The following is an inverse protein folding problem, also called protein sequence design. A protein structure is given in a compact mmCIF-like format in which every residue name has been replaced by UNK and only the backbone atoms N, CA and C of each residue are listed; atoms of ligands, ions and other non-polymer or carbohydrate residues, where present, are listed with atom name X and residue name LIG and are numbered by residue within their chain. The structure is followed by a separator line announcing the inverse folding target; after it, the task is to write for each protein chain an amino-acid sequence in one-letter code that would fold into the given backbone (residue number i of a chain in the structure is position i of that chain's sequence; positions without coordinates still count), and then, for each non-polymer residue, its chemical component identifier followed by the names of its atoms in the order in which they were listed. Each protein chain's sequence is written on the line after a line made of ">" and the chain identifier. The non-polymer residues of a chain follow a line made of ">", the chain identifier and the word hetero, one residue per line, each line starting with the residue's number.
data_IF_408382759693
#
_entry.id   IF_408382759693
#
_cell.length_a   1.000
_cell.length_b   1.000
_cell.length_c   1.000
_cell.angle_alpha   90.00
_cell.angle_beta   90.00
_cell.angle_gamma   90.00
#
_symmetry.space_group_name_H-M   'P 1'
#
loop_
_entity.id
_entity.type
_entity.pdbx_description
1 polymer ?
#
# COMPACT_ATOMS: atom_id res chain seq x y z
N UNK A 1 1.35 -19.63 3.99
CA UNK A 1 1.36 -18.40 5.30
C UNK A 1 1.24 -19.17 6.31
N UNK A 2 1.55 -18.03 7.90
CA UNK A 2 1.21 -18.73 9.05
C UNK A 2 0.40 -17.87 9.33
N UNK A 3 -0.71 -17.93 10.38
CA UNK A 3 -1.54 -17.59 11.32
C UNK A 3 -1.01 -17.53 12.79
N UNK A 4 -1.75 -16.55 13.27
CA UNK A 4 -2.28 -16.84 14.77
C UNK A 4 -3.18 -17.05 15.52
N UNK A 5 -3.11 -18.22 15.99
CA UNK A 5 -4.73 -18.92 16.79
C UNK A 5 -5.15 -17.34 17.90
N UNK A 6 -6.11 -17.35 17.76
CA UNK A 6 -6.82 -16.18 18.45
C UNK A 6 -7.06 -17.08 20.10
N UNK A 7 -7.06 -18.33 20.45
CA UNK A 7 -7.36 -19.10 21.38
C UNK A 7 -5.96 -18.50 22.33
N UNK A 8 -5.17 -18.82 21.75
CA UNK A 8 -3.85 -19.74 22.68
C UNK A 8 -2.34 -18.74 21.91
N UNK A 9 -2.69 -17.91 21.11
CA UNK A 9 -1.77 -17.26 20.18
C UNK A 9 -0.80 -17.82 19.77
N UNK A 10 -0.93 -19.09 19.80
CA UNK A 10 0.22 -19.93 19.01
C UNK A 10 -0.04 -19.67 17.76
N UNK A 11 1.75 -20.37 17.15
CA UNK A 11 1.33 -19.78 15.53
C UNK A 11 1.34 -21.22 14.37
N UNK A 12 0.25 -21.11 13.81
CA UNK A 12 0.26 -22.27 12.48
C UNK A 12 0.45 -22.24 11.28
N UNK A 13 1.56 -22.58 10.60
CA UNK A 13 1.49 -23.18 9.10
C UNK A 13 -0.04 -23.62 8.23
N UNK A 14 -0.47 -22.88 7.47
CA UNK A 14 -1.16 -23.35 6.60
C UNK A 14 -0.29 -23.17 4.87
N UNK A 15 -1.26 -23.72 3.97
CA UNK A 15 -0.91 -24.01 2.56
C UNK A 15 -2.01 -24.13 1.67
N UNK A 16 -2.31 -22.97 0.54
CA UNK A 16 -2.72 -23.39 -0.22
C UNK A 16 -4.51 -23.25 -0.05
N UNK A 17 -5.37 -24.00 -0.69
CA UNK A 17 -6.71 -24.50 0.05
C UNK A 17 -7.04 -24.66 1.56
N UNK A 18 -6.00 -25.09 2.12
CA UNK A 18 -5.97 -25.44 3.75
C UNK A 18 -5.81 -24.22 4.47
N UNK A 19 -6.01 -22.86 3.88
CA UNK A 19 -5.66 -22.03 4.54
C UNK A 19 -7.52 -21.30 5.05
N UNK A 20 -7.42 -21.41 6.47
CA UNK A 20 -8.66 -21.00 6.94
C UNK A 20 -9.42 -19.67 6.88
N UNK A 21 -10.54 -19.19 7.17
CA UNK A 21 -10.84 -18.02 7.48
C UNK A 21 -10.07 -17.27 8.45
N UNK A 22 -9.77 -16.27 8.07
CA UNK A 22 -8.45 -15.19 9.42
C UNK A 22 -8.97 -13.82 9.40
N UNK A 23 -8.80 -13.15 10.15
CA UNK A 23 -8.67 -11.82 10.05
C UNK A 23 -7.01 -11.05 9.81
N UNK A 24 -7.03 -9.96 9.41
CA UNK A 24 -5.85 -9.45 9.41
C UNK A 24 -5.66 -8.13 10.23
N UNK A 25 -4.37 -7.79 11.10
CA UNK A 25 -3.99 -6.47 11.35
C UNK A 25 -3.36 -5.62 10.43
N UNK A 26 -4.09 -4.34 10.58
CA UNK A 26 -3.14 -3.39 9.71
C UNK A 26 -3.02 -2.21 10.84
N UNK A 27 -1.74 -2.31 10.91
CA UNK A 27 -1.63 -0.69 11.85
C UNK A 27 0.07 -0.80 11.40
N UNK A 28 0.84 0.24 11.73
CA UNK A 28 2.08 1.03 12.17
C UNK A 28 2.97 0.22 13.30
N UNK A 29 4.49 0.22 12.72
CA UNK A 29 5.08 -0.44 13.91
C UNK A 29 5.54 0.53 14.93
N UNK A 30 4.77 0.07 16.20
CA UNK A 30 5.34 0.76 17.50
C UNK A 30 6.88 0.59 17.82
N UNK A 31 6.60 1.09 19.19
CA UNK A 31 7.73 0.51 20.33
C UNK A 31 7.43 -1.23 20.31
N UNK A 32 8.55 -2.03 20.78
CA UNK A 32 8.77 -3.16 21.29
C UNK A 32 7.76 -4.02 20.58
N UNK A 33 7.56 -4.42 19.47
CA UNK A 33 6.78 -5.23 18.21
C UNK A 33 7.77 -6.53 18.62
N UNK A 34 6.61 -7.14 18.89
CA UNK A 34 7.01 -9.28 18.86
C UNK A 34 7.50 -9.59 17.67
N UNK A 35 8.93 -10.03 17.23
CA UNK A 35 8.75 -10.73 16.31
C UNK A 35 8.32 -12.21 16.07
N UNK A 36 8.48 -13.03 14.87
CA UNK A 36 8.15 -14.53 14.76
C UNK A 36 8.53 -15.09 15.85
N UNK A 37 10.19 -15.08 16.17
CA UNK A 37 11.08 -15.54 16.66
C UNK A 37 10.29 -15.73 18.43
N UNK A 38 10.04 -14.35 18.94
CA UNK A 38 9.67 -13.94 20.49
C UNK A 38 8.44 -14.78 19.92
N UNK A 39 7.67 -15.45 19.37
CA UNK A 39 6.43 -15.61 19.47
C UNK A 39 6.88 -16.89 19.36
N UNK A 40 7.29 -17.66 19.21
CA UNK A 40 7.67 -19.14 19.06
C UNK A 40 7.51 -19.15 20.43
N UNK A 41 8.80 -18.62 21.19
CA UNK A 41 8.65 -19.29 22.98
C UNK A 41 8.49 -17.97 24.02
N UNK A 42 6.97 -17.02 24.07
CA UNK A 42 7.14 -15.94 24.28
C UNK A 42 7.53 -15.91 26.23
N UNK A 43 8.55 -15.37 26.19
CA UNK A 43 8.99 -15.68 28.23
C UNK A 43 8.48 -14.33 28.91
N UNK A 44 8.27 -13.75 29.74
CA UNK A 44 7.53 -13.35 30.41
C UNK A 44 8.16 -11.61 30.27
N UNK A 45 9.45 -11.60 30.19
CA UNK A 45 9.46 -9.91 29.32
C UNK A 45 8.82 -9.92 27.96
N UNK A 46 8.86 -10.85 26.95
CA UNK A 46 8.38 -10.51 25.84
C UNK A 46 6.50 -10.42 25.84
N UNK A 47 5.65 -10.92 27.09
CA UNK A 47 4.66 -10.84 27.01
C UNK A 47 4.18 -9.31 27.61
N UNK A 48 5.85 -8.97 28.63
CA UNK A 48 4.95 -7.49 28.43
C UNK A 48 5.26 -5.97 27.59
N UNK A 49 5.65 -6.35 26.49
CA UNK A 49 6.13 -5.77 25.67
C UNK A 49 4.92 -5.26 24.87
N UNK A 50 4.77 -3.74 24.80
CA UNK A 50 3.58 -3.27 23.93
C UNK A 50 3.30 -4.10 22.84
N UNK A 51 3.97 -4.41 22.29
CA UNK A 51 3.90 -5.14 20.49
C UNK A 51 2.84 -6.45 20.90
N UNK A 52 3.02 -7.28 22.29
CA UNK A 52 2.26 -8.52 22.84
C UNK A 52 0.84 -7.79 23.22
N UNK A 53 0.89 -7.10 23.82
CA UNK A 53 -0.76 -6.30 24.22
C UNK A 53 -1.30 -5.68 22.94
N UNK A 54 -1.26 -5.46 21.94
CA UNK A 54 -1.53 -5.29 20.33
C UNK A 54 -1.86 -6.78 20.12
N UNK A 55 -0.68 -7.75 20.09
CA UNK A 55 -1.32 -8.90 19.29
C UNK A 55 -2.27 -9.49 19.78
N UNK A 56 -2.64 -9.33 21.16
CA UNK A 56 -3.39 -10.01 22.13
C UNK A 56 -4.49 -9.44 21.84
N UNK A 57 -4.85 -8.09 22.02
CA UNK A 57 -5.94 -7.34 21.69
C UNK A 57 -6.19 -7.97 20.41
N UNK A 58 -5.82 -7.64 19.52
CA UNK A 58 -6.20 -7.98 17.92
C UNK A 58 -6.74 -9.24 18.13
N UNK A 59 -6.16 -10.29 18.84
CA UNK A 59 -6.63 -11.84 19.04
C UNK A 59 -8.09 -12.00 19.62
N UNK A 60 -8.12 -11.17 20.47
CA UNK A 60 -9.46 -10.99 21.19
C UNK A 60 -10.56 -10.49 20.78
N UNK A 61 -10.33 -9.31 19.85
CA UNK A 61 -11.43 -9.30 18.74
C UNK A 61 -11.74 -9.84 17.87
N UNK A 62 -10.94 -10.71 17.56
CA UNK A 62 -10.96 -11.77 16.26
C UNK A 62 -11.20 -12.71 16.90
N UNK A 63 -11.31 -13.38 17.50
CA UNK A 63 -12.17 -14.41 18.54
C UNK A 63 -13.45 -14.12 18.67
N UNK A 64 -13.44 -12.80 19.15
CA UNK A 64 -15.23 -11.97 19.36
C UNK A 64 -16.07 -12.03 18.06
N UNK A 65 -15.43 -11.70 17.18
CA UNK A 65 -16.11 -11.76 15.30
C UNK A 65 -16.24 -12.81 15.24
N UNK A 66 -15.73 -14.48 15.77
CA UNK A 66 -15.69 -15.52 15.50
C UNK A 66 -14.68 -16.17 14.85
N UNK A 67 -13.32 -15.94 14.93
CA UNK A 67 -12.55 -16.32 13.52
C UNK A 67 -11.35 -16.84 14.54
N UNK A 68 -11.04 -18.49 14.01
CA UNK A 68 -10.33 -18.68 15.03
C UNK A 68 -8.76 -18.29 14.89
N UNK A 69 -8.56 -17.66 13.95
CA UNK A 69 -7.35 -17.42 13.31
C UNK A 69 -6.94 -16.01 12.85
N UNK A 70 -5.89 -15.26 13.11
CA UNK A 70 -5.96 -13.81 13.09
C UNK A 70 -4.39 -13.82 11.95
N UNK A 71 -4.03 -13.02 10.76
CA UNK A 71 -2.83 -12.27 10.20
C UNK A 71 -1.97 -11.04 10.60
N UNK A 72 -0.86 -11.16 11.45
CA UNK A 72 -0.01 -9.79 12.07
C UNK A 72 1.17 -10.31 11.71
N UNK A 73 1.87 -9.21 11.01
CA UNK A 73 2.90 -9.19 10.00
C UNK A 73 4.24 -9.00 10.63
N UNK A 74 4.45 -8.57 11.61
CA UNK A 74 5.23 -8.91 12.96
C UNK A 74 5.32 -9.83 13.46
N UNK A 75 4.78 -10.85 13.64
CA UNK A 75 5.13 -12.48 14.38
C UNK A 75 4.38 -13.57 13.25
N UNK A 76 3.43 -13.10 12.06
CA UNK A 76 3.24 -14.40 11.14
C UNK A 76 4.58 -14.29 10.28
N UNK A 77 4.88 -13.49 9.77
CA UNK A 77 5.98 -13.58 8.94
C UNK A 77 7.57 -13.93 9.33
N UNK A 78 8.52 -14.84 9.07
CA UNK A 78 9.91 -15.33 9.58
C UNK A 78 10.72 -14.55 8.57
N UNK A 79 11.04 -13.12 8.88
CA UNK A 79 11.65 -11.58 8.68
C UNK A 79 13.55 -12.31 8.36
N UNK A 80 13.66 -13.41 8.99
CA UNK A 80 14.87 -14.12 9.13
C UNK A 80 15.38 -14.92 8.05
N UNK A 81 13.75 -15.41 7.76
CA UNK A 81 14.30 -16.28 6.57
C UNK A 81 14.17 -14.80 5.16
N UNK A 82 14.92 -14.52 4.13
CA UNK A 82 14.61 -14.28 2.80
C UNK A 82 13.64 -14.93 2.11
N UNK A 83 14.01 -16.25 1.77
CA UNK A 83 12.68 -16.42 1.21
C UNK A 83 11.32 -15.94 1.33
N UNK A 84 11.44 -16.43 2.53
CA UNK A 84 9.68 -16.13 3.21
C UNK A 84 9.38 -14.63 3.16
N UNK A 85 9.92 -13.86 3.46
CA UNK A 85 9.90 -12.50 3.63
C UNK A 85 9.46 -12.07 2.03
N UNK A 86 10.22 -12.71 0.84
CA UNK A 86 9.91 -12.39 -0.33
C UNK A 86 8.16 -13.37 -0.64
N UNK A 87 8.53 -14.60 -0.55
CA UNK A 87 6.93 -15.01 -0.91
C UNK A 87 5.84 -14.09 -0.31
N UNK A 88 6.12 -13.78 1.20
CA UNK A 88 5.09 -12.48 1.96
C UNK A 88 4.42 -11.90 1.49
N UNK A 89 5.98 -10.80 1.17
CA UNK A 89 5.76 -9.27 0.21
C UNK A 89 5.01 -9.54 -1.03
N UNK A 90 5.36 -10.48 -1.58
CA UNK A 90 4.54 -10.62 -3.28
C UNK A 90 3.08 -11.20 -2.86
N UNK A 91 2.89 -11.89 -1.77
CA UNK A 91 1.32 -12.43 -1.75
C UNK A 91 0.74 -11.25 -0.59
N UNK A 92 1.26 -10.55 0.15
CA UNK A 92 0.79 -9.39 1.22
C UNK A 92 -1.18 -8.92 0.87
N UNK A 93 -0.96 -8.46 -0.85
CA UNK A 93 -2.19 -7.79 -1.11
C UNK A 93 -3.31 -9.03 -1.52
N UNK A 94 -2.97 -10.15 -1.93
CA UNK A 94 -3.78 -11.15 -2.01
C UNK A 94 -3.95 -11.92 -0.07
N UNK A 95 -3.13 -12.01 -0.01
CA UNK A 95 -3.62 -12.89 2.38
C UNK A 95 -4.50 -11.21 2.53
N UNK A 96 -4.09 -9.53 2.55
CA UNK A 96 -5.31 -8.66 2.86
C UNK A 96 -6.33 -8.95 2.28
N UNK A 97 -6.48 -8.97 0.86
CA UNK A 97 -7.83 -9.71 -0.28
C UNK A 97 -8.89 -11.28 0.62
N UNK A 98 -8.12 -12.01 0.91
CA UNK A 98 -8.67 -13.29 1.43
C UNK A 98 -8.92 -12.52 2.91
N UNK A 99 -8.56 -11.98 3.67
CA UNK A 99 -8.79 -11.98 5.05
C UNK A 99 -10.69 -11.27 4.72
N UNK A 100 -11.34 -12.05 5.97
CA UNK A 100 -12.68 -11.46 6.11
C UNK A 100 -13.06 -10.53 7.00
N UNK A 101 -11.81 -9.73 7.72
CA UNK A 101 -11.84 -8.66 8.25
C UNK A 101 -10.80 -8.10 8.62
N UNK A 102 -10.86 -7.03 8.00
CA UNK A 102 -8.96 -6.10 8.50
C UNK A 102 -9.78 -4.95 9.82
N UNK A 103 -8.63 -5.15 10.65
CA UNK A 103 -8.85 -4.16 11.43
C UNK A 103 -7.52 -3.66 11.33
N UNK A 104 -7.92 -2.28 11.75
CA UNK A 104 -7.01 -1.14 11.49
C UNK A 104 -6.89 -0.13 12.52
N UNK A 105 -5.68 -0.59 13.12
CA UNK A 105 -4.91 -0.38 14.73
C UNK A 105 -4.46 1.42 14.61
N UNK A 106 -4.98 2.31 15.02
CA UNK A 106 -4.53 3.53 14.86
C UNK A 106 -3.73 3.97 16.38
N UNK A 107 -2.89 3.60 16.79
CA UNK A 107 -1.53 3.48 17.94
C UNK A 107 -1.50 5.14 18.50
N UNK A 108 -1.96 6.12 17.44
CA UNK A 108 -1.68 7.35 17.92
C UNK A 108 -3.02 8.51 17.74
N UNK A 109 -3.78 7.33 17.88
CA UNK A 109 -5.50 8.42 17.55
C UNK A 109 -5.46 8.11 19.50
N UNK A 110 -6.58 8.50 19.76
CA UNK A 110 -7.08 9.03 20.98
C UNK A 110 -8.42 9.75 21.26
N UNK A 111 -8.76 10.23 19.80
CA UNK A 111 -9.82 10.93 19.73
C UNK A 111 -11.34 9.69 19.73
N UNK A 112 -13.06 10.21 19.76
CA UNK A 112 -13.45 9.15 19.52
C UNK A 112 -14.75 9.24 18.49
N UNK A 113 -14.35 10.19 17.35
CA UNK A 113 -14.71 10.50 16.31
C UNK A 113 -14.20 10.48 15.04
N UNK A 114 -15.13 10.41 14.03
CA UNK A 114 -14.93 10.36 12.64
C UNK A 114 -13.96 11.59 12.20
N UNK A 115 -14.83 12.67 12.70
CA UNK A 115 -14.39 14.12 12.30
C UNK A 115 -13.08 14.53 12.87
N UNK A 116 -12.82 13.98 13.74
CA UNK A 116 -11.18 13.70 14.79
C UNK A 116 -10.13 13.34 13.55
N UNK A 117 -10.66 12.70 12.69
CA UNK A 117 -9.08 11.55 11.76
C UNK A 117 -8.43 12.87 11.02
N UNK A 118 -7.43 12.83 11.28
CA UNK A 118 -6.43 13.57 10.48
C UNK A 118 -5.57 13.13 10.19
N UNK A 119 -4.62 13.62 8.52
CA UNK A 119 -3.89 12.78 7.92
C UNK A 119 -2.19 13.12 8.33
N UNK A 120 -1.95 13.73 9.89
CA UNK A 120 -0.76 13.42 10.54
C UNK A 120 -0.98 12.16 11.17
N UNK A 121 -2.15 11.53 11.28
CA UNK A 121 -1.84 9.96 11.92
C UNK A 121 -1.15 9.13 10.73
N UNK A 122 -0.18 8.76 11.78
CA UNK A 122 1.05 7.53 10.97
C UNK A 122 0.35 6.91 10.60
N UNK A 123 -0.60 6.19 10.23
CA UNK A 123 -1.48 5.43 9.48
C UNK A 123 -1.38 5.59 8.34
N UNK A 124 -2.14 6.57 7.87
CA UNK A 124 -2.65 7.67 6.47
C UNK A 124 -1.10 8.00 5.74
N UNK A 125 0.44 7.96 6.54
CA UNK A 125 1.85 8.22 5.96
C UNK A 125 2.35 6.84 5.84
N UNK A 126 2.10 6.10 5.67
CA UNK A 126 2.63 4.78 5.88
C UNK A 126 2.34 3.87 4.50
N UNK A 127 3.70 3.60 3.12
CA UNK A 127 3.12 3.07 1.75
C UNK A 127 2.32 2.02 2.28
N UNK A 128 2.47 0.84 2.94
CA UNK A 128 2.03 -0.28 3.01
C UNK A 128 0.33 -0.20 3.38
N UNK A 129 0.16 0.84 4.03
CA UNK A 129 -1.12 0.76 4.76
C UNK A 129 -2.39 1.35 3.47
N UNK A 130 -1.95 1.34 1.87
CA UNK A 130 -2.26 1.59 0.93
C UNK A 130 -3.09 0.15 0.78
N UNK A 131 -2.43 -0.99 0.72
CA UNK A 131 -3.48 -2.31 0.33
C UNK A 131 -3.87 -2.49 1.35
N UNK A 132 -3.36 -2.16 2.37
CA UNK A 132 -4.68 -3.08 3.68
C UNK A 132 -5.75 -1.98 4.25
N UNK A 133 -5.46 -0.90 3.48
CA UNK A 133 -7.14 -0.28 3.02
C UNK A 133 -7.91 -1.07 2.00
N UNK A 134 -7.45 -0.84 0.65
CA UNK A 134 -8.17 -1.03 -0.40
C UNK A 134 -8.37 -3.01 -0.95
N UNK A 135 -7.41 -3.61 -0.78
CA UNK A 135 -7.56 -4.79 -0.69
C UNK A 135 -8.52 -5.84 0.27
N UNK A 136 -8.89 -5.72 1.41
CA UNK A 136 -9.93 -6.34 2.02
C UNK A 136 -11.18 -5.93 1.73
N UNK A 137 -12.28 -6.79 2.06
CA UNK A 137 -13.92 -6.70 1.60
C UNK A 137 -14.04 -5.76 3.08
N UNK A 138 -13.85 -5.76 4.08
CA UNK A 138 -14.44 -5.26 5.18
C UNK A 138 -13.07 -4.85 5.85
N UNK A 139 -13.47 -3.61 6.24
CA UNK A 139 -12.00 -2.90 6.92
C UNK A 139 -12.86 -1.64 8.20
N UNK A 140 -12.43 -2.37 9.38
CA UNK A 140 -12.87 -1.44 10.83
C UNK A 140 -11.79 -0.83 11.04
N UNK A 141 -11.59 0.12 11.44
CA UNK A 141 -10.81 1.31 12.41
C UNK A 141 -11.26 1.20 13.88
N UNK A 142 -9.92 1.43 14.49
CA UNK A 142 -10.26 1.18 15.98
C UNK A 142 -9.04 1.90 16.66
N UNK A 143 -9.47 3.17 17.69
CA UNK A 143 -8.53 3.77 18.13
C UNK A 143 -7.52 3.05 19.17
N UNK A 144 -5.97 4.17 19.98
CA UNK A 144 -5.39 3.68 20.61
C UNK A 144 -6.02 2.93 21.88
N UNK A 145 -7.16 3.01 22.35
CA UNK A 145 -7.70 2.37 23.23
C UNK A 145 -8.60 1.41 22.70
N UNK A 146 -8.37 0.53 21.58
CA UNK A 146 -9.12 -0.27 21.04
C UNK A 146 -10.89 -0.20 20.45
N UNK A 147 -11.30 0.92 20.97
CA UNK A 147 -12.16 1.28 20.69
C UNK A 147 -12.55 1.44 18.93
N UNK A 148 -13.75 0.91 18.85
CA UNK A 148 -14.59 1.28 16.82
C UNK A 148 -14.32 2.31 17.11
N UNK A 149 -13.89 3.01 15.90
CA UNK A 149 -13.92 4.50 15.29
C UNK A 149 -15.22 4.56 14.49
N UNK A 150 -14.63 3.42 13.43
CA UNK A 150 -16.50 3.10 12.36
C UNK A 150 -15.74 2.09 11.34
N UNK A 151 -16.61 1.18 10.63
CA UNK A 151 -16.47 0.75 9.11
C UNK A 151 -15.81 1.83 7.89
N UNK A 152 -15.05 1.75 7.12
CA UNK A 152 -14.75 2.15 6.59
C UNK A 152 -15.22 2.56 5.02
N UNK A 153 -16.76 1.81 4.87
CA UNK A 153 -17.38 2.42 3.95
C UNK A 153 -18.52 2.88 4.12
N UNK A 154 -18.61 3.97 5.71
CA UNK A 154 -19.81 4.46 6.37
C UNK A 154 -18.49 6.02 6.09
N UNK A 155 -17.57 5.97 5.66
CA UNK A 155 -17.07 7.20 5.55
C UNK A 155 -15.86 7.16 4.55
N UNK A 156 -15.92 7.60 3.34
CA UNK A 156 -15.37 7.15 2.25
C UNK A 156 -14.87 8.64 1.68
N UNK A 157 -15.73 9.60 2.06
CA UNK A 157 -15.50 10.76 1.86
C UNK A 157 -14.32 11.51 2.33
N UNK A 158 -14.49 10.72 3.61
CA UNK A 158 -13.14 11.23 4.51
C UNK A 158 -11.88 10.81 4.66
N UNK A 159 -12.18 9.03 3.96
CA UNK A 159 -10.73 8.45 3.96
C UNK A 159 -10.11 9.00 2.54
N UNK A 160 -11.28 9.17 1.31
CA UNK A 160 -10.33 9.63 0.04
C UNK A 160 -9.72 11.28 0.68
N UNK A 161 -9.83 11.75 1.09
CA UNK A 161 -9.53 13.24 1.45
C UNK A 161 -7.86 12.78 2.58
N UNK A 162 -7.90 12.01 2.67
CA UNK A 162 -6.85 11.46 3.79
C UNK A 162 -6.18 10.72 2.92
N UNK A 163 -6.79 10.04 1.95
CA UNK A 163 -5.62 8.88 1.19
C UNK A 163 -5.31 9.46 -0.21
N UNK A 164 -6.31 10.35 -0.90
CA UNK A 164 -6.26 10.33 -1.90
C UNK A 164 -6.92 9.11 -2.90
N UNK A 165 -7.56 8.32 -2.30
CA UNK A 165 -8.16 7.00 -2.84
C UNK A 165 -9.34 7.46 -3.05
N UNK A 166 -9.69 7.13 -4.34
CA UNK A 166 -11.30 8.11 -5.00
C UNK A 166 -12.46 6.94 -3.88
N UNK A 167 -13.28 7.29 -3.33
CA UNK A 167 -14.66 6.54 -3.31
C UNK A 167 -14.80 5.43 -4.04
N UNK A 168 -14.92 5.29 -5.62
CA UNK A 168 -15.38 4.48 -6.04
C UNK A 168 -14.61 3.00 -5.82
N UNK A 169 -13.27 3.52 -5.44
CA UNK A 169 -12.03 2.29 -5.02
C UNK A 169 -12.54 1.67 -3.57
N UNK A 170 -12.62 2.75 -2.79
CA UNK A 170 -12.97 2.31 -1.39
C UNK A 170 -14.50 1.84 -1.40
N UNK A 171 -15.11 1.74 -2.06
CA UNK A 171 -16.92 1.30 -2.27
C UNK A 171 -16.58 0.04 -2.91
N UNK A 172 -15.32 -0.47 -3.34
CA UNK A 172 -15.20 -1.41 -4.37
C UNK A 172 -16.40 -1.35 -5.46
N UNK A 173 -16.29 0.07 -5.69
CA UNK A 173 -17.69 -0.14 -7.25
C UNK A 173 -16.81 0.15 -8.84
N UNK A 174 -15.50 0.18 -8.79
CA UNK A 174 -14.47 0.26 -9.37
C UNK A 174 -13.58 -0.72 -9.38
N UNK A 175 -13.00 -1.46 -10.64
CA UNK A 175 -12.38 -2.08 -10.71
C UNK A 175 -10.56 -1.27 -10.84
N UNK A 176 -9.98 -2.02 -9.76
CA UNK A 176 -8.36 -1.34 -9.93
C UNK A 176 -7.98 -1.93 -11.44
N UNK A 177 -7.92 -2.63 -12.37
CA UNK A 177 -8.04 -2.51 -13.69
C UNK A 177 -8.15 -1.33 -14.41
N UNK A 178 -9.45 -0.87 -14.01
CA UNK A 178 -10.15 0.48 -14.67
C UNK A 178 -8.52 1.36 -14.34
N UNK A 179 -8.30 1.67 -13.18
CA UNK A 179 -7.00 2.42 -12.72
C UNK A 179 -6.50 2.54 -13.17
N UNK A 180 -5.98 3.72 -13.85
CA UNK A 180 -4.59 3.97 -14.27
C UNK A 180 -3.57 3.96 -13.58
N UNK A 181 -2.34 3.87 -13.74
CA UNK A 181 -1.05 3.78 -13.29
C UNK A 181 -0.69 5.15 -12.85
N UNK A 182 -0.25 5.60 -13.24
CA UNK A 182 -0.21 7.33 -12.16
C UNK A 182 -1.32 7.52 -11.16
N UNK A 183 -2.25 6.77 -11.60
CA UNK A 183 -3.29 7.51 -10.27
C UNK A 183 -3.05 6.59 -9.00
N UNK A 184 -3.09 5.59 -9.63
CA UNK A 184 -2.65 4.67 -8.26
C UNK A 184 -1.02 4.64 -7.78
N UNK A 185 -0.40 5.31 -8.59
CA UNK A 185 0.94 6.30 -7.82
C UNK A 185 0.80 7.25 -6.88
N UNK A 186 -0.12 7.93 -7.45
CA UNK A 186 -0.77 9.32 -6.81
C UNK A 186 -1.19 8.82 -5.35
N UNK A 187 -1.61 7.56 -5.25
CA UNK A 187 -1.96 7.18 -3.85
C UNK A 187 -0.65 6.94 -2.92
N UNK A 188 0.32 7.16 -3.43
CA UNK A 188 1.63 7.15 -2.33
C UNK A 188 2.23 7.97 -2.60
N UNK A 189 2.12 9.42 -3.31
CA UNK A 189 2.77 10.41 -3.12
C UNK A 189 3.08 11.14 -1.97
N UNK A 190 1.98 11.34 -1.06
CA UNK A 190 1.82 11.92 -0.03
C UNK A 190 2.83 10.65 1.90
N UNK A 191 3.38 9.62 0.84
CA UNK A 191 3.66 8.50 1.87
C UNK A 191 4.94 8.15 2.27
N UNK A 192 5.54 7.66 3.16
CA UNK A 192 6.82 7.44 3.60
C UNK A 192 6.50 5.77 3.62
N UNK A 193 7.85 5.32 3.66
CA UNK A 193 8.23 3.71 4.03
C UNK A 193 9.66 3.90 5.09
N UNK A 194 9.96 2.65 6.15
CA UNK A 194 11.19 2.97 6.53
C UNK A 194 12.08 2.17 5.91
N UNK A 195 12.25 1.58 4.90
CA UNK A 195 13.48 1.21 4.02
C UNK A 195 13.01 2.00 2.82
N UNK A 196 13.67 2.52 1.71
CA UNK A 196 13.18 3.39 0.91
C UNK A 196 12.96 2.18 -0.12
N UNK A 197 13.28 1.20 -0.90
CA UNK A 197 12.62 -0.08 -1.48
C UNK A 197 11.42 -0.29 -1.08
N UNK A 198 11.15 -0.13 0.38
CA UNK A 198 9.67 -1.02 0.57
C UNK A 198 8.67 0.08 0.02
N UNK A 199 8.82 1.43 -0.67
CA UNK A 199 8.09 2.53 -1.21
C UNK A 199 7.45 1.48 -2.35
N UNK A 200 8.61 0.75 -3.72
CA UNK A 200 8.31 -0.21 -4.70
C UNK A 200 7.66 -1.12 -4.20
N UNK A 201 7.94 -2.08 -3.38
CA UNK A 201 7.43 -3.13 -2.77
C UNK A 201 6.23 -3.01 -1.90
N UNK A 202 5.79 -2.01 -1.38
CA UNK A 202 4.17 -1.85 -1.00
C UNK A 202 2.96 -1.57 -2.22
N UNK A 203 3.90 -1.23 -3.79
CA UNK A 203 2.94 -1.43 -4.85
C UNK A 203 2.30 -2.48 -5.41
N UNK A 204 3.34 -3.69 -5.22
CA UNK A 204 3.43 -4.94 -5.95
C UNK A 204 2.01 -5.51 -6.37
N UNK A 205 1.48 -5.39 -4.99
CA UNK A 205 -0.15 -6.17 -5.49
C UNK A 205 -0.81 -5.27 -6.12
N UNK A 206 -0.70 -4.26 -5.58
CA UNK A 206 -1.84 -2.94 -6.58
C UNK A 206 -1.66 -2.66 -7.68
N UNK A 207 -0.11 -3.07 -8.40
CA UNK A 207 -0.06 -3.18 -9.56
C UNK A 207 -0.03 -4.17 -10.69
N UNK A 208 -0.56 -5.65 -9.70
CA UNK A 208 -0.41 -6.89 -10.59
C UNK A 208 0.77 -7.36 -10.39
N UNK A 209 1.98 -6.71 -9.96
CA UNK A 209 3.11 -7.24 -10.21
C UNK A 209 4.24 -8.20 -9.18
N UNK A 210 4.74 -9.30 -9.46
CA UNK A 210 5.36 -9.97 -9.01
C UNK A 210 7.20 -9.72 -9.45
N UNK A 211 8.16 -9.62 -8.46
CA UNK A 211 9.48 -9.15 -8.96
C UNK A 211 10.29 -9.50 -7.51
N UNK A 212 11.75 -10.08 -7.23
CA UNK A 212 12.42 -10.20 -6.70
C UNK A 212 12.83 -8.98 -5.85
N UNK A 213 12.86 -8.99 -4.59
CA UNK A 213 13.02 -8.19 -3.43
C UNK A 213 14.83 -7.96 -3.04
N UNK A 214 15.32 -7.25 -3.52
CA UNK A 214 16.77 -7.00 -3.06
C UNK A 214 16.95 -5.99 -2.33
N UNK A 215 16.82 -5.82 -0.87
CA UNK A 215 16.90 -4.96 0.23
C UNK A 215 18.72 -4.54 -0.01
N UNK A 216 19.34 -3.08 -0.34
CA UNK A 216 20.34 -2.97 -0.39
C UNK A 216 20.32 -2.05 -1.61
N UNK A 217 18.89 -1.96 -3.12
CA UNK A 217 19.75 -1.73 -3.79
C UNK A 217 18.96 0.17 -3.97
N UNK A 218 18.27 0.39 -2.68
CA UNK A 218 17.92 1.46 -2.60
C UNK A 218 16.94 2.33 -3.34
N UNK A 219 16.69 3.53 -4.57
CA UNK A 219 15.90 3.80 -5.33
C UNK A 219 15.66 3.02 -6.77
N UNK A 220 16.76 2.07 -6.89
CA UNK A 220 16.62 1.40 -7.83
C UNK A 220 15.45 0.88 -8.10
N UNK A 221 15.03 0.14 -6.82
CA UNK A 221 13.72 -0.44 -6.70
C UNK A 221 12.68 -0.14 -7.43
N UNK A 222 12.15 0.86 -7.34
CA UNK A 222 11.24 2.13 -7.61
C UNK A 222 11.41 2.13 -9.54
N UNK A 223 12.41 2.29 -9.99
CA UNK A 223 12.74 2.04 -11.43
C UNK A 223 12.23 0.52 -11.93
N UNK A 224 12.68 -0.31 -11.42
CA UNK A 224 12.38 -1.65 -11.45
C UNK A 224 10.99 -1.87 -11.22
N UNK A 225 10.38 -1.29 -10.47
CA UNK A 225 8.73 -1.12 -10.47
C UNK A 225 8.39 -0.60 -11.96
N UNK A 226 8.83 0.45 -11.98
CA UNK A 226 8.03 0.54 -13.51
C UNK A 226 8.44 0.16 -14.82
N UNK A 227 9.79 -0.56 -14.81
CA UNK A 227 10.20 -1.35 -15.73
C UNK A 227 9.20 -2.80 -16.01
N UNK A 228 8.87 -3.16 -14.90
CA UNK A 228 7.90 -4.62 -14.77
C UNK A 228 6.76 -4.06 -15.41
N UNK A 229 6.02 -2.99 -14.50
CA UNK A 229 5.28 -2.58 -15.44
C UNK A 229 4.76 -2.05 -16.65
N UNK A 230 6.27 -0.66 -17.13
CA UNK A 230 5.92 -1.09 -18.54
C UNK A 230 6.15 -2.40 -19.22
N UNK A 231 6.79 -3.88 -18.63
CA UNK A 231 6.93 -4.97 -19.59
C UNK A 231 5.39 -5.62 -19.43
N UNK A 232 4.25 -5.01 -18.48
CA UNK A 232 2.78 -6.17 -18.68
C UNK A 232 1.86 -4.97 -18.51
N UNK A 233 1.89 -3.77 -18.69
CA UNK A 233 0.66 -3.08 -19.31
C UNK A 233 1.17 -1.92 -20.33
N UNK A 234 -0.29 -2.02 -21.06
CA UNK A 234 0.11 -0.43 -22.38
C UNK A 234 -0.87 0.46 -21.76
N UNK A 235 -0.74 0.94 -20.45
CA UNK A 235 -1.51 2.11 -19.86
C UNK A 235 -0.03 3.15 -19.94
N UNK A 236 -0.33 3.89 -20.45
CA UNK A 236 0.64 4.64 -21.08
C UNK A 236 0.71 5.86 -19.88
N UNK A 237 -0.01 6.46 -18.92
CA UNK A 237 -0.41 7.01 -17.57
C UNK A 237 1.12 7.22 -16.98
N UNK A 238 1.48 5.80 -16.90
CA UNK A 238 2.61 5.33 -16.37
C UNK A 238 3.80 6.88 -16.95
N UNK A 239 3.87 7.66 -18.08
CA UNK A 239 4.91 8.52 -18.15
C UNK A 239 4.07 9.81 -17.90
N UNK A 240 3.01 9.71 -17.10
CA UNK A 240 2.12 10.94 -16.45
C UNK A 240 2.77 11.50 -15.44
N UNK A 241 3.67 12.25 -15.10
CA UNK A 241 4.56 12.23 -14.09
C UNK A 241 5.45 13.59 -14.08
N UNK A 242 5.56 14.28 -13.31
CA UNK A 242 5.97 15.61 -13.22
C UNK A 242 7.46 15.55 -12.19
N UNK A 243 8.67 16.40 -12.97
CA UNK A 243 10.01 15.91 -12.07
C UNK A 243 9.76 17.57 -11.10
N UNK A 244 10.20 17.35 -9.70
CA UNK A 244 9.78 17.87 -8.75
C UNK A 244 10.73 19.23 -8.79
N UNK A 245 12.21 19.23 -9.68
CA UNK A 245 13.17 19.61 -9.92
C UNK A 245 12.80 20.72 -10.81
N UNK A 246 13.64 22.13 -10.37
CA UNK A 246 13.39 23.69 -11.78
C UNK A 246 15.04 23.62 -11.89
N UNK A 247 15.69 22.55 -11.39
CA UNK A 247 17.11 23.03 -12.08
C UNK A 247 17.42 22.30 -13.42
N UNK A 248 17.99 23.45 -14.16
CA UNK A 248 17.90 23.57 -15.66
C UNK A 248 18.77 22.52 -15.83
N UNK A 249 19.68 21.83 -15.71
CA UNK A 249 20.59 20.54 -15.83
C UNK A 249 20.62 19.29 -14.91
N UNK A 250 19.06 19.17 -14.81
CA UNK A 250 19.18 17.71 -14.19
C UNK A 250 18.59 16.64 -15.20
N UNK A 251 19.85 15.80 -15.80
CA UNK A 251 19.33 14.78 -16.45
C UNK A 251 18.34 13.66 -16.00
N UNK A 252 17.27 13.64 -16.82
CA UNK A 252 16.42 12.78 -16.17
C UNK A 252 16.37 11.58 -17.10
N UNK A 253 15.64 10.52 -16.62
CA UNK A 253 15.43 9.42 -17.40
C UNK A 253 13.62 9.37 -17.48
N UNK A 254 13.55 8.88 -18.77
CA UNK A 254 12.02 8.78 -19.33
C UNK A 254 10.96 8.10 -17.63
N UNK A 255 11.65 7.83 -16.77
CA UNK A 255 10.89 6.86 -15.50
C UNK A 255 10.85 7.87 -14.30
N UNK A 256 10.08 7.82 -13.53
CA UNK A 256 10.00 8.65 -12.58
C UNK A 256 10.85 8.69 -11.07
N UNK A 257 11.41 9.07 -10.39
CA UNK A 257 11.76 9.03 -9.47
C UNK A 257 11.57 8.62 -8.13
N UNK A 258 10.51 9.28 -7.62
CA UNK A 258 9.25 8.29 -6.65
C UNK A 258 7.68 8.68 -7.09
N UNK A 259 6.79 7.80 -6.31
CA UNK A 259 5.80 8.25 -6.36
C UNK A 259 5.08 9.83 -6.38
N UNK A 260 5.55 10.77 -5.52
CA UNK A 260 5.39 12.38 -5.62
C UNK A 260 5.15 13.05 -6.89
N UNK A 261 6.15 12.75 -7.94
CA UNK A 261 6.12 13.12 -9.16
C UNK A 261 4.70 12.54 -9.93
N UNK A 262 3.72 11.98 -9.22
CA UNK A 262 2.56 11.44 -10.09
C UNK A 262 1.14 12.51 -9.33
N UNK A 263 1.57 13.35 -7.69
CA UNK A 263 1.13 13.71 -7.01
C UNK A 263 -0.07 14.36 -8.14
N UNK A 264 0.53 15.44 -9.39
CA UNK A 264 -0.56 15.75 -9.63
C UNK A 264 -0.85 15.24 -11.02
N UNK A 265 -0.80 14.15 -10.97
CA UNK A 265 -1.80 13.06 -12.11
C UNK A 265 -3.02 13.44 -11.83
N UNK A 266 -3.76 14.56 -13.16
CA UNK A 266 -5.12 14.38 -13.30
C UNK A 266 -4.96 13.58 -14.39
N UNK A 267 -5.16 12.16 -14.19
CA UNK A 267 -4.96 11.17 -15.19
C UNK A 267 -5.93 10.68 -16.06
N UNK A 268 -6.11 10.55 -17.15
CA UNK A 268 -7.51 9.90 -17.57
C UNK A 268 -7.86 8.13 -16.67
N UNK A 269 -8.89 7.21 -17.05
CA UNK A 269 -8.74 6.21 -16.51
C UNK A 269 -7.85 5.09 -17.58
N UNK A 270 -7.42 3.94 -17.19
CA UNK A 270 -6.29 3.10 -17.38
C UNK A 270 -6.71 3.15 -19.48
N UNK A 271 -8.12 2.56 -19.32
CA UNK A 271 -8.53 1.92 -21.33
C UNK A 271 -8.36 3.58 -21.80
N UNK A 272 -8.41 4.35 -21.32
CA UNK A 272 -8.32 5.97 -22.15
C UNK A 272 -6.67 6.02 -22.21
N UNK A 273 -5.69 5.17 -21.38
CA UNK A 273 -4.26 5.95 -21.05
C UNK A 273 -3.45 5.45 -22.23
N UNK A 274 -4.33 4.88 -22.97
CA UNK A 274 -2.85 3.93 -23.80
C UNK A 274 -2.89 4.27 -25.58
N UNK A 275 -1.99 3.92 -25.85
CA UNK A 275 -1.05 4.20 -27.05
C UNK A 275 -1.62 3.33 -28.22
N UNK A 276 -1.99 3.73 -29.09
CA UNK A 276 -2.45 2.38 -30.57
C UNK A 276 -0.93 1.37 -30.41
N UNK A 277 0.13 1.33 -30.18
CA UNK A 277 1.45 0.43 -30.22
C UNK A 277 1.71 0.26 -28.93
N UNK A 278 2.36 -0.78 -28.69
CA UNK A 278 3.34 -1.07 -27.61
C UNK A 278 4.68 -0.32 -27.19
N UNK A 279 4.70 0.18 -25.99
CA UNK A 279 5.90 0.97 -25.84
C UNK A 279 6.63 -0.03 -24.84
N UNK A 280 8.13 0.39 -24.95
CA UNK A 280 8.76 -0.66 -23.96
C UNK A 280 9.92 0.02 -23.67
N UNK A 281 10.75 -0.54 -22.56
CA UNK A 281 12.33 0.33 -22.18
C UNK A 281 13.73 -1.28 -23.07
N UNK A 282 14.49 -0.01 -23.42
CA UNK A 282 15.41 -0.42 -24.36
C UNK A 282 16.60 -0.10 -23.39
N UNK A 283 17.63 -0.26 -24.34
CA UNK A 283 18.97 -0.48 -23.53
C UNK A 283 19.63 1.31 -23.94
N UNK A 284 18.75 1.77 -24.79
CA UNK A 284 18.85 3.13 -25.29
C UNK A 284 17.79 4.38 -24.16
N UNK A 285 16.52 3.61 -23.53
CA UNK A 285 15.94 4.34 -22.81
C UNK A 285 14.63 3.55 -23.62
N UNK A 286 13.41 4.62 -23.35
CA UNK A 286 12.04 4.38 -23.78
C UNK A 286 11.79 4.53 -25.41
N UNK A 287 10.99 3.33 -25.88
CA UNK A 287 10.85 3.01 -27.07
C UNK A 287 9.35 3.37 -27.57
N UNK A 288 9.05 4.38 -27.76
CA UNK A 288 7.38 4.43 -28.09
C UNK A 288 6.91 4.77 -29.72
N UNK A 289 5.97 4.69 -30.26
CA UNK A 289 5.30 5.03 -31.11
C UNK A 289 3.94 6.28 -30.70
N UNK A 290 3.87 7.13 -31.06
CA UNK A 290 2.93 7.73 -30.78
C UNK A 290 2.82 8.94 -32.11
N UNK A 291 1.21 9.39 -32.23
CA UNK A 291 1.06 10.99 -32.57
C UNK A 291 1.27 12.25 -31.97
N UNK A 292 1.71 13.03 -32.78
CA UNK A 292 2.01 14.02 -32.38
C UNK A 292 1.26 15.13 -32.55
N UNK A 293 -0.09 15.39 -31.40
CA UNK A 293 -0.52 16.77 -31.80
C UNK A 293 0.05 18.11 -30.84
N UNK A 294 -0.31 19.09 -31.74
CA UNK A 294 -0.18 20.12 -31.82
C UNK A 294 -1.04 20.83 -30.19
N UNK A 295 -0.79 20.90 -29.22
CA UNK A 295 -1.72 21.67 -28.41
C UNK A 295 -1.80 23.36 -28.51
N UNK A 296 -2.31 23.85 -28.88
CA UNK A 296 -2.65 25.50 -29.14
C UNK A 296 -2.92 25.50 -27.61
N UNK A 297 -1.31 25.90 -26.69
CA UNK A 297 -1.69 26.62 -25.27
C UNK A 297 -2.30 27.95 -25.54
N UNK A 298 -3.61 28.55 -25.34
CA UNK A 298 -3.13 30.09 -25.28
C UNK A 298 -2.75 30.64 -24.12
N UNK A 299 -2.49 31.96 -24.33
CA UNK A 299 -1.43 32.85 -23.46
C UNK A 299 -2.02 33.11 -22.50
N UNK A 300 -3.16 32.89 -21.80
CA UNK A 300 -4.18 33.31 -20.71
C UNK A 300 -4.70 31.87 -20.42
N UNK A 301 -3.50 30.86 -20.21
CA UNK A 301 -3.16 30.00 -19.31
C UNK A 301 -2.24 29.85 -18.58
N UNK A 302 -1.08 30.50 -19.19
CA UNK A 302 0.23 30.98 -18.81
C UNK A 302 0.36 31.70 -17.59
N UNK A 303 -0.15 32.76 -17.91
CA UNK A 303 -0.82 33.55 -16.35
C UNK A 303 -1.46 32.95 -15.23
N UNK A 304 -2.69 32.18 -15.52
CA UNK A 304 -3.25 31.76 -14.35
C UNK A 304 -1.94 31.08 -13.54
N UNK A 305 -1.09 30.14 -14.51
CA UNK A 305 0.29 28.91 -13.80
C UNK A 305 0.79 29.54 -13.16
N UNK A 306 1.23 31.10 -13.26
CA UNK A 306 2.49 31.63 -12.37
C UNK A 306 1.58 32.36 -11.29
N UNK A 307 0.13 32.33 -11.35
CA UNK A 307 -0.59 33.25 -9.76
C UNK A 307 -1.34 31.98 -8.75
N UNK A 308 -0.81 31.13 -9.23
CA UNK A 308 -1.27 29.95 -8.22
C UNK A 308 -0.16 28.61 -7.66
#
# INVERSE_FOLDING_TARGET
>A
MRLLSTKDLTLHLFFDDAIPKYTILSHTWGKEEVTHQEMLNPTRAIQEKAGYEKIRRCAEISYDEGYEYTWIDTCCIDKTSSAELSESINSMFAWYRKAAYCLVYLEDFHGNHLKDLTGDIRWFQRGWTVQELIAPVLVVFYSASWGVIEEAHFFTKKLEKLTSIDQSVLRRSSSLDEISIAKKMSWFANRTTTRVEDMAYSMLGIMGINMPLIYGEGEVAFRRLQEEIIRNSDDASILLWKGTTEAAFDFRDPLARSPKEFSFANAPQAPDASFDEPFAMTNKGLALKADLISIIVSATDRERRETE
#
